data_IF_329746033843
#
_entry.id   IF_329746033843
#
_cell.length_a   1.000
_cell.length_b   1.000
_cell.length_c   1.000
_cell.angle_alpha   90.00
_cell.angle_beta   90.00
_cell.angle_gamma   90.00
#
_symmetry.space_group_name_H-M   'P 1'
#
loop_
_entity.id
_entity.type
_entity.pdbx_description
1 polymer ?
#
# COMPACT_ATOMS: atom_id res chain seq x y z
N UNK A 1 14.20 2.53 2.16
CA UNK A 1 12.66 1.97 2.59
C UNK A 1 12.18 1.91 1.12
N UNK A 2 11.32 1.12 0.77
CA UNK A 2 10.37 0.77 0.05
C UNK A 2 8.76 0.59 0.72
N UNK A 3 8.07 1.60 0.42
CA UNK A 3 6.60 2.14 0.57
C UNK A 3 5.79 2.02 -0.76
N UNK A 4 3.95 1.01 -0.52
CA UNK A 4 3.69 0.54 -1.16
C UNK A 4 2.62 1.18 -0.90
N UNK A 5 1.41 1.75 -1.92
CA UNK A 5 0.33 1.83 -1.82
C UNK A 5 -0.59 1.14 -2.74
N UNK A 6 -1.58 0.23 -2.28
CA UNK A 6 -2.16 -0.55 -2.74
C UNK A 6 -4.47 0.26 -2.77
N UNK A 7 -4.56 1.69 -3.96
CA UNK A 7 -5.30 2.26 -3.80
C UNK A 7 -5.99 2.54 -5.08
N UNK A 8 -7.15 2.29 -5.47
CA UNK A 8 -7.87 2.18 -6.69
C UNK A 8 -8.52 4.09 -6.97
N UNK A 9 -8.56 4.73 -6.02
CA UNK A 9 -8.71 5.88 -6.32
C UNK A 9 -7.64 7.10 -6.34
N UNK A 10 -7.64 7.66 -7.76
CA UNK A 10 -6.11 8.80 -7.67
C UNK A 10 -6.27 9.96 -6.58
N UNK A 11 -7.69 9.92 -6.11
CA UNK A 11 -7.59 11.30 -5.37
C UNK A 11 -7.00 10.63 -3.78
N UNK A 12 -6.97 9.90 -3.16
CA UNK A 12 -6.47 8.88 -2.23
C UNK A 12 -5.62 8.53 -2.30
N UNK A 13 -4.80 8.40 -3.81
CA UNK A 13 -3.27 8.23 -3.78
C UNK A 13 -2.71 9.09 -3.34
N UNK A 14 -2.87 10.18 -4.59
CA UNK A 14 -2.16 11.21 -3.89
C UNK A 14 -2.03 11.99 -2.57
N UNK A 15 -3.18 11.90 -1.79
CA UNK A 15 -3.66 12.04 -0.74
C UNK A 15 -2.55 11.38 0.28
N UNK A 16 -2.93 9.66 0.03
CA UNK A 16 -1.50 8.88 1.10
C UNK A 16 0.12 9.43 0.57
N UNK A 17 0.20 9.43 -0.80
CA UNK A 17 1.54 9.86 -1.62
C UNK A 17 1.98 11.42 -0.40
N UNK A 18 1.14 12.30 -0.33
CA UNK A 18 1.78 14.13 0.48
C UNK A 18 2.16 13.72 1.75
N UNK A 19 0.71 12.75 2.06
CA UNK A 19 1.23 12.68 3.94
C UNK A 19 2.63 11.73 4.32
N UNK A 20 3.01 10.79 3.32
CA UNK A 20 4.47 10.28 2.75
C UNK A 20 5.47 11.62 3.09
N UNK A 21 5.74 12.08 1.75
CA UNK A 21 6.35 12.94 1.37
C UNK A 21 6.87 14.08 2.71
N UNK A 22 5.66 14.40 3.16
CA UNK A 22 5.60 15.09 4.36
C UNK A 22 5.86 14.83 5.36
N UNK A 23 5.75 13.82 5.97
CA UNK A 23 6.81 12.61 7.07
C UNK A 23 8.36 13.25 6.70
N UNK A 24 8.55 12.53 5.17
CA UNK A 24 9.84 12.62 4.96
C UNK A 24 10.51 13.65 5.24
N UNK A 25 10.03 14.57 4.47
CA UNK A 25 10.79 15.70 4.64
C UNK A 25 10.96 16.48 6.21
N UNK A 26 9.85 16.11 7.29
CA UNK A 26 9.86 16.50 8.37
C UNK A 26 10.65 15.60 9.31
N UNK A 27 10.76 14.64 9.33
CA UNK A 27 12.13 13.29 9.44
C UNK A 27 13.20 13.48 9.27
N UNK A 28 12.96 13.91 8.12
CA UNK A 28 14.71 13.87 7.12
C UNK A 28 15.21 12.10 6.44
N UNK A 29 14.36 11.48 6.55
CA UNK A 29 14.27 10.31 5.91
C UNK A 29 14.27 10.15 4.28
N UNK A 30 15.66 10.26 3.66
CA UNK A 30 15.38 10.57 2.48
C UNK A 30 15.68 9.04 1.76
N UNK A 31 15.73 7.96 2.11
CA UNK A 31 15.53 6.80 1.15
C UNK A 31 14.41 6.08 1.17
N UNK A 32 13.38 6.58 0.54
CA UNK A 32 11.72 5.99 0.52
C UNK A 32 11.74 6.37 -1.22
N UNK A 33 11.12 4.84 -1.44
CA UNK A 33 10.93 4.98 -2.51
C UNK A 33 9.71 4.71 -2.75
N UNK A 34 8.21 5.03 -3.30
CA UNK A 34 7.33 4.85 -3.55
C UNK A 34 6.14 4.12 -4.15
N UNK A 35 5.84 3.13 -4.40
CA UNK A 35 5.18 2.45 -5.69
C UNK A 35 3.10 2.43 -5.63
N UNK A 36 3.01 2.73 -6.45
CA UNK A 36 1.44 3.20 -6.37
C UNK A 36 0.67 1.69 -7.49
N UNK A 37 -0.03 0.97 -6.68
CA UNK A 37 -0.79 0.12 -7.46
C UNK A 37 -2.20 0.20 -7.23
N UNK A 38 -2.86 0.18 -8.31
CA UNK A 38 -4.30 0.30 -8.27
C UNK A 38 -5.45 -0.66 -8.25
N UNK A 39 -4.82 -1.76 -8.11
CA UNK A 39 -5.33 -2.73 -7.89
C UNK A 39 -4.57 -3.72 -7.01
N UNK A 40 -4.85 -4.74 -6.05
CA UNK A 40 -4.13 -5.96 -5.73
C UNK A 40 -3.67 -6.93 -6.77
N UNK A 41 -4.30 -7.06 -7.30
CA UNK A 41 -3.66 -8.26 -8.94
C UNK A 41 -2.07 -7.97 -9.18
N UNK A 42 -2.03 -6.22 -9.83
CA UNK A 42 -0.83 -6.49 -9.79
C UNK A 42 0.29 -6.24 -8.53
N UNK A 43 0.01 -6.01 -7.83
CA UNK A 43 1.08 -5.87 -6.48
C UNK A 43 1.21 -7.36 -6.14
N UNK A 44 0.17 -8.53 -6.24
CA UNK A 44 -0.07 -9.94 -5.81
C UNK A 44 1.29 -10.57 -7.04
N UNK A 45 1.29 -10.12 -8.18
CA UNK A 45 2.19 -10.59 -9.44
C UNK A 45 3.40 -9.84 -9.02
N UNK A 46 3.77 -8.75 -8.68
CA UNK A 46 4.86 -8.74 -8.43
C UNK A 46 5.75 -9.12 -6.90
N UNK A 47 4.51 -9.80 -6.41
CA UNK A 47 5.24 -10.27 -4.87
C UNK A 47 5.69 -11.68 -5.30
N UNK A 48 4.86 -12.38 -6.17
CA UNK A 48 5.01 -14.15 -6.68
C UNK A 48 6.66 -13.95 -7.22
N UNK A 49 6.72 -12.92 -7.39
CA UNK A 49 7.95 -12.22 -8.13
C UNK A 49 9.46 -12.15 -7.42
N UNK A 50 9.12 -12.52 -6.24
CA UNK A 50 10.06 -11.78 -5.18
C UNK A 50 10.07 -10.31 -4.99
N UNK A 51 9.10 -9.32 -5.29
CA UNK A 51 9.09 -8.31 -5.44
C UNK A 51 8.92 -8.52 -3.85
N UNK A 52 9.82 -7.03 -3.18
CA UNK A 52 9.89 -6.57 -1.44
C UNK A 52 9.48 -5.06 -1.09
N UNK A 53 8.73 -5.25 -0.49
CA UNK A 53 8.03 -3.78 0.69
C UNK A 53 8.00 -3.95 1.60
N UNK A 54 8.40 -2.83 2.62
CA UNK A 54 8.70 -2.59 4.05
C UNK A 54 7.16 -2.18 4.59
N UNK A 55 6.73 -1.33 3.98
CA UNK A 55 5.61 -0.47 4.17
C UNK A 55 4.57 -0.60 3.25
N UNK A 56 3.29 -0.95 3.43
CA UNK A 56 2.33 -0.94 2.74
C UNK A 56 0.62 -0.74 3.55
N UNK A 57 0.57 0.50 2.47
CA UNK A 57 -0.82 1.43 2.61
C UNK A 57 -2.11 0.35 2.20
N UNK A 58 -2.80 -0.02 2.21
CA UNK A 58 -4.03 -1.05 1.60
C UNK A 58 -5.00 -0.17 2.18
N UNK A 59 -6.35 0.25 1.25
CA UNK A 59 -7.32 0.67 1.08
C UNK A 59 -8.11 -0.90 1.13
N UNK A 60 -9.02 -1.22 2.45
CA UNK A 60 -9.85 -2.00 3.08
C UNK A 60 -10.76 -2.46 1.61
N UNK A 61 -11.82 -1.21 1.21
CA UNK A 61 -12.50 -1.34 -0.20
C UNK A 61 -12.03 -1.26 -1.73
N UNK A 62 -11.17 -2.23 -1.78
CA UNK A 62 -10.06 -2.32 -3.03
C UNK A 62 -11.48 -3.37 -3.76
N UNK A 63 -11.40 -2.19 -4.70
CA UNK A 63 -12.31 -2.90 -6.03
C UNK A 63 -11.80 -4.43 -6.45
N UNK A 64 -12.46 -5.09 -7.52
CA UNK A 64 -12.07 -6.47 -7.94
C UNK A 64 -12.00 -7.66 -7.20
N UNK A 65 -11.60 -8.44 -7.44
CA UNK A 65 -11.89 -10.05 -7.13
C UNK A 65 -11.33 -10.32 -5.99
N UNK A 66 -9.93 -9.29 -5.94
CA UNK A 66 -9.16 -9.34 -4.92
C UNK A 66 -9.25 -8.24 -3.74
N UNK A 67 -9.98 -8.64 -2.56
CA UNK A 67 -9.54 -7.02 -1.23
C UNK A 67 -8.38 -7.22 -0.69
N UNK A 68 -8.67 -5.82 -0.40
CA UNK A 68 -7.50 -5.60 0.23
C UNK A 68 -7.20 -6.74 1.64
N UNK A 69 -8.20 -6.93 2.34
CA UNK A 69 -7.90 -8.14 3.31
C UNK A 69 -7.54 -9.13 2.35
N UNK A 70 -7.96 -9.53 1.19
CA UNK A 70 -7.41 -11.08 1.30
C UNK A 70 -5.80 -10.78 0.59
N UNK A 71 -5.65 -9.77 -0.21
CA UNK A 71 -4.27 -9.29 -0.25
C UNK A 71 -3.11 -9.17 1.11
N UNK A 72 -3.99 -8.72 2.02
CA UNK A 72 -3.09 -8.81 3.52
C UNK A 72 -3.29 -10.13 4.27
N UNK A 73 -3.98 -11.44 3.72
CA UNK A 73 -3.64 -12.56 4.08
C UNK A 73 -2.32 -13.57 3.17
N UNK A 74 -3.25 -12.91 1.83
CA UNK A 74 -1.74 -13.39 1.35
C UNK A 74 -0.15 -13.22 1.77
N UNK A 75 -0.18 -11.55 2.11
CA UNK A 75 0.97 -11.69 2.87
C UNK A 75 1.95 -12.46 3.68
N UNK A 76 0.24 -12.56 4.74
CA UNK A 76 0.81 -13.21 5.67
C UNK A 76 1.04 -15.13 5.50
N UNK A 77 0.64 -15.18 4.48
CA UNK A 77 0.74 -16.63 3.90
C UNK A 77 2.26 -16.95 3.74
N UNK A 78 2.62 -15.69 2.90
CA UNK A 78 3.86 -15.81 1.93
C UNK A 78 4.90 -15.58 3.31
N UNK A 79 4.78 -15.52 4.65
CA UNK A 79 5.42 -14.64 5.71
C UNK A 79 6.81 -13.67 5.45
N UNK A 80 6.05 -12.85 4.71
CA UNK A 80 7.12 -11.61 4.35
C UNK A 80 6.98 -10.32 5.68
N UNK A 81 7.96 -10.41 5.54
CA UNK A 81 8.36 -9.37 6.46
C UNK A 81 7.80 -7.13 6.41
N UNK A 82 6.63 -7.37 6.29
CA UNK A 82 5.92 -6.25 5.52
C UNK A 82 4.84 -5.76 6.66
N UNK A 83 5.30 -4.56 7.18
CA UNK A 83 4.29 -3.76 7.77
C UNK A 83 3.02 -3.34 6.85
N UNK A 84 1.89 -3.59 7.67
CA UNK A 84 0.56 -3.43 6.81
C UNK A 84 -0.21 -2.33 7.60
N UNK A 85 -0.55 -1.27 6.85
CA UNK A 85 -1.56 -0.55 7.48
C UNK A 85 -2.97 -0.02 6.27
N UNK A 86 -3.98 -0.22 6.93
CA UNK A 86 -5.05 -0.74 6.47
C UNK A 86 -5.81 1.31 6.33
N UNK A 87 -6.35 1.13 5.27
CA UNK A 87 -6.58 2.81 5.12
C UNK A 87 -8.16 2.38 4.48
N UNK A 88 -9.10 3.25 5.48
CA UNK A 88 -10.68 3.98 4.75
C UNK A 88 -11.04 4.94 4.54
N UNK A 89 -11.78 4.56 3.22
CA UNK A 89 -12.33 6.19 2.29
C UNK A 89 -13.49 6.24 2.96
N UNK A 90 -13.80 5.78 4.20
CA UNK A 90 -14.93 6.21 4.61
C UNK A 90 -15.19 7.80 5.24
N UNK A 91 -15.93 8.44 4.44
CA UNK A 91 -16.46 9.94 5.14
C UNK A 91 -17.22 10.62 5.24
N UNK A 92 -17.81 9.24 5.78
CA UNK A 92 -19.48 9.60 6.17
C UNK A 92 -19.83 9.66 7.35
N UNK A 93 -19.15 9.86 8.18
CA UNK A 93 -18.93 10.05 9.75
C UNK A 93 -18.84 11.40 10.28
#
# INVERSE_FOLDING_TARGET
MRISICEDELTYQIAIQNAIRHWQAVTHHDDIEISVFPSSDDMIDLLDKNWETDLLFIDIQLQGETTGIDLAHKIHEMQLDTTIVFCTNYNQY
#
